data_IF_018148697573
#
_entry.id   IF_018148697573
#
_cell.length_a   1.000
_cell.length_b   1.000
_cell.length_c   1.000
_cell.angle_alpha   90.00
_cell.angle_beta   90.00
_cell.angle_gamma   90.00
#
_symmetry.space_group_name_H-M   'P 1'
#
loop_
_entity.id
_entity.type
_entity.pdbx_description
1 polymer ?
#
# COMPACT_ATOMS: atom_id res chain seq x y z
N UNK A 1 -3.17 -10.84 -11.67
CA UNK A 1 -3.24 -9.47 -11.74
C UNK A 1 -2.80 -8.81 -10.20
N UNK A 2 -2.06 -7.88 -9.58
CA UNK A 2 -1.57 -7.33 -8.92
C UNK A 2 -2.57 -6.07 -7.80
N UNK A 3 -3.07 -6.10 -7.23
CA UNK A 3 -4.43 -5.15 -6.52
C UNK A 3 -3.34 -4.19 -6.08
N UNK A 4 -3.85 -3.04 -5.93
CA UNK A 4 -3.00 -2.00 -5.25
C UNK A 4 -3.54 -2.06 -3.69
N UNK A 5 -2.37 -1.83 -2.87
CA UNK A 5 -2.29 -1.55 -1.54
C UNK A 5 -2.96 -0.08 -0.89
N UNK A 6 -3.94 -0.65 0.37
CA UNK A 6 -4.70 1.06 0.23
C UNK A 6 -4.16 1.46 1.87
N UNK A 7 -4.42 2.63 2.15
CA UNK A 7 -4.41 2.69 3.68
C UNK A 7 -5.73 1.74 4.45
N UNK A 8 -4.85 1.24 5.87
CA UNK A 8 -5.23 0.16 6.59
C UNK A 8 -5.87 -1.05 6.15
N UNK A 9 -4.96 -1.35 4.93
CA UNK A 9 -4.51 -2.48 3.98
C UNK A 9 -3.40 -3.35 5.10
N UNK A 10 -3.76 -4.47 5.44
CA UNK A 10 -2.75 -5.80 6.49
C UNK A 10 -1.31 -5.90 5.61
N UNK A 11 -0.38 -5.84 6.19
CA UNK A 11 0.79 -6.38 5.63
C UNK A 11 0.74 -7.59 6.39
N UNK A 12 2.18 -8.72 5.62
CA UNK A 12 2.37 -10.17 5.88
C UNK A 12 2.96 -10.39 7.22
N UNK A 13 3.78 -9.34 8.37
CA UNK A 13 3.58 -9.02 9.09
C UNK A 13 2.53 -9.23 10.40
N UNK A 14 1.06 -8.88 9.91
CA UNK A 14 0.07 -8.76 11.16
C UNK A 14 0.47 -7.29 11.02
N UNK A 15 0.83 -6.28 10.57
CA UNK A 15 0.45 -4.45 11.26
C UNK A 15 -0.20 -4.79 9.62
N UNK A 16 -0.35 -3.30 9.60
CA UNK A 16 -0.87 -2.30 8.17
C UNK A 16 -0.63 -1.38 7.73
N UNK A 17 -0.97 -0.84 6.73
CA UNK A 17 -0.42 0.43 6.29
C UNK A 17 -1.61 1.69 7.22
N UNK A 18 -0.71 2.81 7.57
CA UNK A 18 -0.96 3.98 8.38
C UNK A 18 -0.77 5.14 7.84
N UNK A 19 0.06 5.42 6.73
CA UNK A 19 0.24 6.62 5.56
C UNK A 19 0.01 6.48 4.55
N UNK A 20 -0.51 7.38 3.55
CA UNK A 20 -0.60 7.49 1.95
C UNK A 20 -0.71 8.67 1.89
N UNK A 21 0.30 9.59 1.49
CA UNK A 21 0.63 10.63 1.19
C UNK A 21 -0.09 11.30 -0.09
N UNK A 22 -0.74 10.46 -0.89
CA UNK A 22 -1.93 11.11 -1.70
C UNK A 22 -2.97 10.94 -1.14
N UNK A 23 -3.54 10.85 -0.18
CA UNK A 23 -4.49 10.81 0.69
C UNK A 23 -5.42 11.45 0.47
N UNK A 24 -5.51 12.98 -0.07
CA UNK A 24 -6.46 14.24 -0.43
C UNK A 24 -6.93 14.06 -2.34
N UNK A 25 -5.81 12.91 -2.65
CA UNK A 25 -6.31 13.64 -4.58
C UNK A 25 -6.66 12.35 -4.88
N UNK A 26 -6.00 11.33 -4.44
CA UNK A 26 -6.93 9.74 -5.11
C UNK A 26 -7.55 9.24 -4.28
N UNK A 27 -8.33 8.33 -4.28
CA UNK A 27 -9.02 7.45 -3.55
C UNK A 27 -9.69 5.83 -4.49
N UNK A 28 -9.55 4.67 -3.74
CA UNK A 28 -9.79 3.37 -4.75
C UNK A 28 -11.00 3.19 -3.94
N UNK A 29 -12.19 2.86 -3.80
CA UNK A 29 -13.11 2.54 -2.98
C UNK A 29 -13.24 2.92 -1.37
N UNK A 30 -12.77 4.86 -1.50
CA UNK A 30 -13.19 5.14 -0.91
C UNK A 30 -11.90 5.16 0.48
N UNK A 31 -11.06 4.36 0.19
CA UNK A 31 -9.64 4.30 0.47
C UNK A 31 -8.40 5.02 -0.16
N UNK A 32 -7.52 5.62 0.32
CA UNK A 32 -6.48 6.21 -0.59
C UNK A 32 -5.28 4.94 -1.05
N UNK A 33 -4.95 4.78 -1.79
CA UNK A 33 -3.96 4.26 -2.34
C UNK A 33 -2.34 4.35 -1.93
N UNK A 34 -1.77 3.48 -1.60
CA UNK A 34 -0.40 3.56 -1.17
C UNK A 34 0.76 3.53 -2.50
N UNK A 35 1.04 4.59 -2.27
CA UNK A 35 2.66 4.62 -3.28
C UNK A 35 3.85 4.26 -2.50
N UNK A 36 4.82 4.34 -3.13
CA UNK A 36 6.09 4.36 -3.09
C UNK A 36 6.70 5.42 -1.56
N UNK A 37 7.41 4.92 -0.75
CA UNK A 37 8.01 5.80 0.67
C UNK A 37 6.93 5.77 1.71
N UNK A 38 5.29 5.57 1.20
CA UNK A 38 4.16 5.06 2.31
C UNK A 38 4.47 4.26 3.44
N UNK A 39 3.99 4.77 4.22
CA UNK A 39 4.23 3.68 6.14
C UNK A 39 3.38 2.94 5.91
N UNK A 40 3.67 1.62 6.58
CA UNK A 40 2.84 0.78 7.19
C UNK A 40 3.35 0.14 8.60
N UNK A 41 3.01 -0.16 9.82
CA UNK A 41 3.07 -1.10 10.51
C UNK A 41 3.92 -1.96 10.86
N UNK A 42 4.87 -2.70 11.44
CA UNK A 42 5.25 -3.98 11.67
C UNK A 42 5.14 -4.64 12.81
N UNK A 43 4.20 -5.02 13.48
CA UNK A 43 4.34 -5.75 14.85
C UNK A 43 5.49 -6.79 14.79
N UNK A 44 6.25 -7.43 13.81
CA UNK A 44 7.09 -8.30 13.78
C UNK A 44 8.28 -8.34 14.19
N UNK A 45 8.51 -6.29 13.66
CA UNK A 45 9.87 -5.67 13.64
C UNK A 45 9.89 -4.52 14.75
N UNK A 46 8.44 -4.39 15.33
CA UNK A 46 8.24 -3.38 16.51
C UNK A 46 8.61 -1.65 16.15
N UNK A 47 8.09 -1.61 15.05
CA UNK A 47 7.96 -0.07 14.06
C UNK A 47 7.27 0.08 13.02
N UNK A 48 7.02 1.19 12.67
CA UNK A 48 6.78 1.59 11.23
C UNK A 48 7.93 1.64 10.15
N UNK A 49 7.51 1.27 8.95
CA UNK A 49 8.60 1.16 7.94
C UNK A 49 7.99 1.94 6.40
N UNK A 50 8.55 2.39 5.33
CA UNK A 50 8.34 2.67 4.77
C UNK A 50 8.40 1.75 3.24
N UNK A 51 7.85 1.56 2.13
CA UNK A 51 7.60 0.55 1.14
C UNK A 51 8.67 1.46 -0.15
N UNK A 52 9.51 0.13 -0.19
CA UNK A 52 10.63 0.41 -0.48
C UNK A 52 10.02 0.09 -2.49
N UNK A 53 9.56 -0.61 -2.41
CA UNK A 53 9.15 -1.02 -3.94
C UNK A 53 7.20 -0.53 -4.22
N UNK A 54 7.68 -0.26 -5.82
CA UNK A 54 6.49 0.21 -6.31
C UNK A 54 6.63 0.25 -7.89
N UNK A 55 5.00 0.28 -8.71
CA UNK A 55 5.19 -0.44 -9.82
C UNK A 55 5.60 0.76 -10.67
N UNK A 56 6.46 0.69 -11.44
CA UNK A 56 7.15 1.79 -12.67
C UNK A 56 5.84 1.93 -13.52
N UNK A 57 5.43 1.63 -14.30
CA UNK A 57 4.11 1.71 -15.29
C UNK A 57 2.87 2.10 -14.61
N UNK A 58 2.62 2.51 -13.20
CA UNK A 58 1.09 2.49 -12.27
C UNK A 58 1.73 3.42 -11.61
N UNK A 59 1.43 4.94 -11.76
CA UNK A 59 1.85 6.14 -11.33
C UNK A 59 0.66 7.07 -10.82
N UNK A 60 0.76 7.13 -9.40
CA UNK A 60 -0.67 8.18 -9.13
C UNK A 60 0.66 9.71 -9.23
N UNK A 61 0.39 11.38 -9.50
CA UNK A 61 1.28 12.15 -9.19
C UNK A 61 2.62 12.08 -9.31
N UNK A 62 2.89 10.75 -10.77
CA UNK A 62 4.04 10.27 -10.89
C UNK A 62 4.71 9.60 -9.59
N UNK A 63 4.45 9.00 -8.68
CA UNK A 63 5.12 8.41 -7.74
C UNK A 63 4.25 6.53 -7.97
N UNK A 64 5.90 6.02 -8.01
CA UNK A 64 5.18 4.56 -8.34
C UNK A 64 4.00 4.32 -7.20
N UNK A 65 2.79 3.02 -7.42
CA UNK A 65 2.09 2.75 -6.48
C UNK A 65 2.17 0.98 -5.81
N UNK A 66 2.38 1.25 -4.56
CA UNK A 66 2.41 -0.52 -4.24
C UNK A 66 1.21 -1.09 -4.16
N UNK A 67 1.92 -2.24 -4.60
CA UNK A 67 0.68 -3.30 -5.01
C UNK A 67 1.11 -4.84 -4.16
N UNK A 68 -0.15 -5.43 -4.07
CA UNK A 68 0.56 -6.12 -3.16
C UNK A 68 1.34 -7.52 -3.40
N UNK A 69 2.22 -7.38 -2.50
CA UNK A 69 3.56 -8.45 -2.11
C UNK A 69 4.80 -7.39 -2.65
N UNK A 70 4.59 -6.14 -2.83
CA UNK A 70 5.83 -5.00 -2.37
C UNK A 70 6.15 -5.07 -0.91
N UNK A 71 7.67 -5.02 -1.02
CA UNK A 71 8.04 -4.90 0.27
C UNK A 71 8.30 -3.71 0.87
N UNK A 72 8.31 -3.48 2.32
CA UNK A 72 8.54 -2.28 3.06
C UNK A 72 10.18 -2.57 3.11
N UNK A 73 10.63 -1.62 4.31
CA UNK A 73 12.05 -1.41 4.53
C UNK A 73 12.71 -2.51 5.50
N UNK A 74 11.50 -3.30 6.37
CA UNK A 74 11.90 -4.58 7.17
C UNK A 74 11.58 -5.81 6.27
N UNK A 75 11.59 -5.64 4.71
CA UNK A 75 11.24 -7.26 4.17
C UNK A 75 9.90 -7.53 4.13
N UNK A 76 9.13 -7.25 5.28
CA UNK A 76 7.84 -7.60 5.44
C UNK A 76 6.81 -6.79 3.91
N UNK A 77 5.27 -7.57 3.54
CA UNK A 77 5.11 -7.05 2.47
C UNK A 77 3.47 -6.65 2.96
N UNK A 78 3.49 -5.80 2.03
CA UNK A 78 1.41 -5.12 1.48
C UNK A 78 1.02 -6.00 1.33
N UNK A 79 -0.52 -6.49 1.91
CA UNK A 79 -1.25 -7.09 1.09
C UNK A 79 -2.99 -6.58 1.00
N UNK A 80 -2.75 -6.34 -0.08
CA UNK A 80 -4.13 -5.65 -0.52
C UNK A 80 -5.63 -6.29 -0.49
N UNK A 81 -6.08 -5.88 0.39
CA UNK A 81 -7.52 -6.50 0.46
C UNK A 81 -8.64 -5.49 0.28
N UNK A 82 -9.01 -4.43 0.20
CA UNK A 82 -9.48 -3.31 -0.11
C UNK A 82 -9.74 -3.20 -1.70
N UNK A 83 -8.84 -3.29 -2.42
CA UNK A 83 -8.73 -3.26 -4.09
C UNK A 83 -9.30 -4.45 -4.37
N UNK A 84 -9.20 -5.55 -4.02
CA UNK A 84 -9.89 -7.47 -4.45
C UNK A 84 -11.12 -6.90 -4.49
N UNK A 85 -12.21 -5.87 -4.41
CA UNK A 85 -13.72 -5.86 -4.24
C UNK A 85 -13.92 -4.74 -5.62
N UNK A 86 -13.14 -4.23 -6.84
CA UNK A 86 -13.34 -3.32 -7.49
C UNK A 86 -14.67 -3.96 -8.74
N UNK A 87 -15.91 -4.06 -8.06
CA UNK A 87 -16.85 -4.37 -9.23
C UNK A 87 -16.80 -3.23 -9.81
N UNK A 88 -16.56 -3.36 -10.84
CA UNK A 88 -16.67 -2.60 -12.73
C UNK A 88 -18.38 -3.00 -12.29
N UNK A 89 -19.23 -1.64 -12.20
CA UNK A 89 -20.77 -2.13 -12.46
C UNK A 89 -20.69 -1.11 -13.77
#
# INVERSE_FOLDING_TARGET
MSYPVCLGDATSSGGRVVSCQLARTHTINGKPPAVLGDKATCPLHAGEFAFIEGNPPRKLNGIPVVLHGHRLACGCQGVASHAMNVRVI
#
